data_IF_621505021433
#
_entry.id   IF_621505021433
#
_cell.length_a   1.000
_cell.length_b   1.000
_cell.length_c   1.000
_cell.angle_alpha   90.00
_cell.angle_beta   90.00
_cell.angle_gamma   90.00
#
_symmetry.space_group_name_H-M   'P 1'
#
loop_
_entity.id
_entity.type
_entity.pdbx_description
1 polymer ?
#
# COMPACT_ATOMS: atom_id res chain seq x y z
N UNK A 1 13.04 -18.39 18.35
CA UNK A 1 11.37 -18.60 17.13
C UNK A 1 11.98 -16.94 16.29
N UNK A 2 12.09 -16.72 15.31
CA UNK A 2 12.27 -15.64 14.37
C UNK A 2 11.00 -15.16 14.49
N UNK A 3 11.02 -13.91 15.20
CA UNK A 3 9.36 -13.14 14.66
C UNK A 3 10.13 -12.76 13.50
N UNK A 4 8.71 -12.30 12.45
CA UNK A 4 8.53 -11.74 11.36
C UNK A 4 8.22 -10.38 11.32
N UNK A 5 8.94 -9.05 10.94
CA UNK A 5 8.27 -7.99 11.61
C UNK A 5 7.43 -7.29 10.17
N UNK A 6 6.63 -6.93 9.77
CA UNK A 6 6.55 -5.92 8.92
C UNK A 6 6.19 -4.40 9.35
N UNK A 7 6.51 -3.36 8.29
CA UNK A 7 6.43 -2.02 8.55
C UNK A 7 5.27 -1.42 7.69
N UNK A 8 4.36 -0.52 8.05
CA UNK A 8 3.50 -0.43 7.70
C UNK A 8 2.55 0.94 8.11
N UNK A 9 1.30 1.35 7.58
CA UNK A 9 0.51 2.27 8.06
C UNK A 9 -0.99 2.14 8.72
N UNK A 10 -1.13 2.34 9.65
CA UNK A 10 -2.98 2.04 10.50
C UNK A 10 -3.14 3.44 9.65
N UNK A 11 -4.59 2.80 9.64
CA UNK A 11 -5.37 3.82 9.28
C UNK A 11 -6.91 4.01 10.04
N UNK A 12 -7.47 5.26 10.40
CA UNK A 12 -8.18 5.60 11.07
C UNK A 12 -9.83 5.40 10.41
N UNK A 13 -10.69 4.80 10.89
CA UNK A 13 -11.69 4.51 9.61
C UNK A 13 -12.78 4.98 10.05
N UNK A 14 -13.67 5.88 9.15
CA UNK A 14 -14.45 6.80 9.30
C UNK A 14 -15.46 6.46 8.95
N UNK A 15 -17.10 6.34 9.06
CA UNK A 15 -18.39 5.82 8.50
C UNK A 15 -18.27 4.56 8.49
N UNK A 16 -19.72 3.90 8.54
CA UNK A 16 -20.18 2.60 8.68
C UNK A 16 -19.50 1.90 6.86
N UNK A 17 -19.77 2.56 5.94
CA UNK A 17 -19.26 2.08 4.66
C UNK A 17 -18.32 1.60 4.39
N UNK A 18 -17.46 1.91 4.91
CA UNK A 18 -15.63 1.34 4.66
C UNK A 18 -15.58 -0.18 4.92
N UNK A 19 -15.85 -0.63 6.11
CA UNK A 19 -16.21 -1.81 6.27
C UNK A 19 -16.31 -2.93 5.39
N UNK A 20 -17.63 -2.87 5.51
CA UNK A 20 -18.16 -3.84 4.34
C UNK A 20 -17.71 -3.72 2.78
N UNK A 21 -17.68 -2.58 2.13
CA UNK A 21 -16.58 -2.38 1.08
C UNK A 21 -15.14 -2.79 0.89
N UNK A 22 -14.25 -2.96 2.38
CA UNK A 22 -13.30 -2.96 2.42
C UNK A 22 -13.02 -5.03 2.32
N UNK A 23 -14.17 -5.52 2.68
CA UNK A 23 -14.45 -6.64 3.06
C UNK A 23 -14.97 -7.25 1.76
N UNK A 24 -15.49 -6.96 1.21
CA UNK A 24 -16.13 -7.36 -0.29
C UNK A 24 -14.76 -7.32 -1.07
N UNK A 25 -13.92 -5.85 -1.20
CA UNK A 25 -12.84 -6.31 -2.23
C UNK A 25 -11.53 -7.29 -1.39
N UNK A 26 -11.47 -7.16 -0.12
CA UNK A 26 -10.28 -7.92 0.05
C UNK A 26 -10.99 -9.81 0.11
N UNK A 27 -11.88 -9.84 1.06
CA UNK A 27 -11.96 -10.91 1.15
C UNK A 27 -13.10 -11.87 -0.06
N UNK A 28 -13.88 -11.56 -0.66
CA UNK A 28 -15.04 -12.22 -1.40
C UNK A 28 -14.37 -12.01 -2.70
N UNK A 29 -13.42 -10.96 -3.07
CA UNK A 29 -12.96 -10.39 -4.47
C UNK A 29 -10.97 -11.32 -4.73
N UNK A 30 -10.63 -10.46 -3.29
CA UNK A 30 -9.25 -11.36 -3.22
C UNK A 30 -9.00 -12.21 -2.26
N UNK A 31 -9.87 -13.32 -1.72
CA UNK A 31 -9.70 -14.75 -1.22
C UNK A 31 -8.96 -14.09 -0.09
N UNK A 32 -8.23 -12.97 0.84
CA UNK A 32 -7.69 -12.27 1.86
C UNK A 32 -9.19 -13.13 3.03
N UNK A 33 -8.37 -13.42 4.44
CA UNK A 33 -8.75 -13.56 5.73
C UNK A 33 -8.83 -12.26 6.54
N UNK A 34 -9.77 -11.74 7.16
CA UNK A 34 -9.73 -10.49 7.86
C UNK A 34 -8.97 -11.20 9.09
N UNK A 35 -8.19 -10.41 9.94
CA UNK A 35 -7.67 -10.71 11.17
C UNK A 35 -7.50 -9.44 12.03
N UNK A 36 -7.66 -9.66 13.88
CA UNK A 36 -7.50 -8.69 14.44
C UNK A 36 -5.68 -9.17 14.92
N UNK A 37 -4.93 -8.24 14.72
CA UNK A 37 -3.62 -7.93 15.09
C UNK A 37 -3.25 -7.00 15.68
N UNK A 38 -2.42 -6.82 16.35
CA UNK A 38 -1.64 -5.78 16.96
C UNK A 38 -0.98 -4.88 16.45
N UNK A 39 -1.08 -3.26 16.26
CA UNK A 39 -0.06 -2.36 15.80
C UNK A 39 0.63 -1.72 16.97
N UNK A 40 1.88 -1.83 16.63
CA UNK A 40 3.11 -1.27 17.26
C UNK A 40 3.20 0.14 16.85
N UNK A 41 2.96 1.44 16.92
CA UNK A 41 3.16 2.67 16.41
C UNK A 41 4.66 2.95 17.22
N UNK A 42 5.07 3.83 16.24
CA UNK A 42 6.42 4.84 16.60
C UNK A 42 6.63 5.64 17.91
N UNK A 43 5.15 6.22 18.39
CA UNK A 43 5.06 6.72 19.54
C UNK A 43 3.52 6.75 19.80
N UNK A 44 3.65 6.29 21.13
CA UNK A 44 2.29 6.14 21.66
C UNK A 44 2.12 4.19 22.21
N UNK A 45 1.02 4.04 22.75
CA UNK A 45 0.67 2.31 23.36
C UNK A 45 0.16 1.38 22.17
N UNK A 46 0.54 0.66 21.92
CA UNK A 46 0.34 -0.63 21.16
C UNK A 46 -1.43 -0.79 21.26
N UNK A 47 -2.42 -1.33 19.52
CA UNK A 47 -3.72 -1.08 19.50
C UNK A 47 -3.99 -2.40 19.07
N UNK A 48 -5.21 -2.61 18.70
CA UNK A 48 -6.07 -3.54 17.80
C UNK A 48 -6.09 -2.62 16.27
N UNK A 49 -5.51 -3.27 15.12
CA UNK A 49 -6.01 -2.85 14.00
C UNK A 49 -6.61 -4.67 13.28
N UNK A 50 -7.45 -4.14 12.26
CA UNK A 50 -7.67 -5.29 11.38
C UNK A 50 -6.93 -5.18 10.18
N UNK A 51 -6.60 -6.68 9.85
CA UNK A 51 -5.29 -7.03 8.86
C UNK A 51 -6.20 -7.69 8.10
N UNK A 52 -6.06 -7.44 6.16
CA UNK A 52 -6.38 -8.23 5.23
C UNK A 52 -5.21 -9.63 5.04
N UNK A 53 -5.39 -10.37 5.28
CA UNK A 53 -3.96 -11.52 4.92
C UNK A 53 -4.35 -12.86 3.86
N UNK A 54 -3.17 -12.74 2.99
CA UNK A 54 -3.59 -14.17 2.19
C UNK A 54 -2.57 -14.93 3.28
N UNK A 55 -3.51 -16.37 2.87
CA UNK A 55 -2.90 -17.71 3.63
C UNK A 55 -2.47 -18.55 2.37
N UNK A 56 -2.10 -19.67 2.77
CA UNK A 56 -1.53 -20.29 1.56
C UNK A 56 -3.20 -20.97 1.22
N UNK A 57 -3.80 -21.12 1.83
CA UNK A 57 -5.19 -21.45 1.34
C UNK A 57 -6.09 -20.39 0.13
N UNK A 58 -5.66 -19.55 -0.15
CA UNK A 58 -6.23 -18.30 -1.03
C UNK A 58 -6.51 -19.11 -2.14
N UNK A 59 -7.07 -18.76 -2.88
CA UNK A 59 -6.84 -19.41 -4.59
C UNK A 59 -6.36 -18.92 -5.07
N UNK A 60 -5.67 -17.61 -4.67
CA UNK A 60 -4.82 -16.56 -5.55
C UNK A 60 -3.51 -17.24 -5.12
N UNK A 61 -3.14 -17.69 -4.12
CA UNK A 61 -1.67 -17.95 -3.94
C UNK A 61 -1.05 -19.12 -5.08
N UNK A 62 0.11 -18.79 -5.27
CA UNK A 62 0.96 -19.74 -6.45
C UNK A 62 1.91 -19.93 -6.03
N UNK A 63 2.06 -20.37 -4.67
CA UNK A 63 3.26 -21.23 -3.91
C UNK A 63 4.43 -19.51 -3.58
N UNK A 64 5.68 -20.79 -2.75
CA UNK A 64 6.78 -20.19 -2.96
C UNK A 64 7.00 -20.13 -3.88
N UNK A 65 8.16 -18.83 -4.46
CA UNK A 65 9.13 -18.58 -5.42
C UNK A 65 10.15 -18.06 -5.16
N UNK A 66 11.32 -18.85 -6.10
CA UNK A 66 12.25 -17.52 -5.94
C UNK A 66 12.34 -16.00 -5.95
N UNK A 67 13.29 -15.39 -6.14
CA UNK A 67 13.23 -13.60 -6.02
C UNK A 67 13.30 -13.42 -7.86
N UNK A 68 14.01 -14.48 -8.46
CA UNK A 68 14.07 -14.64 -10.08
C UNK A 68 12.70 -15.21 -10.77
N UNK A 69 12.08 -15.81 -10.34
CA UNK A 69 10.98 -16.49 -10.76
C UNK A 69 9.57 -15.28 -10.56
N UNK A 70 9.61 -14.77 -9.55
CA UNK A 70 8.89 -13.54 -9.05
C UNK A 70 9.27 -12.34 -10.17
N UNK A 71 10.49 -11.63 -10.27
CA UNK A 71 10.43 -10.93 -10.81
C UNK A 71 10.63 -10.76 -12.28
N UNK A 72 10.57 -12.34 -12.81
CA UNK A 72 9.87 -11.97 -14.07
C UNK A 72 8.16 -12.26 -14.40
N UNK A 73 7.58 -12.73 -13.05
CA UNK A 73 6.35 -12.45 -13.37
C UNK A 73 5.87 -10.99 -13.28
N UNK A 74 6.72 -10.37 -12.35
CA UNK A 74 6.15 -8.61 -12.45
C UNK A 74 6.79 -8.11 -13.77
N UNK A 75 8.02 -8.38 -14.68
CA UNK A 75 7.95 -7.66 -15.59
C UNK A 75 7.33 -8.13 -16.93
N UNK A 76 6.22 -9.27 -16.72
CA UNK A 76 4.99 -9.73 -17.76
C UNK A 76 3.89 -9.49 -17.19
N UNK A 77 3.87 -9.16 -16.35
CA UNK A 77 2.22 -8.86 -15.73
C UNK A 77 1.90 -6.91 -15.79
N UNK A 78 0.67 -7.02 -15.91
CA UNK A 78 0.22 -5.70 -16.21
C UNK A 78 -1.55 -6.10 -15.82
N UNK A 79 -2.30 -4.78 -15.37
CA UNK A 79 -3.59 -5.12 -15.48
C UNK A 79 -4.64 -3.46 -15.32
N UNK A 80 -5.98 -3.66 -14.89
CA UNK A 80 -6.55 -2.38 -14.80
C UNK A 80 -5.85 -1.14 -14.56
N UNK A 81 -4.84 -1.85 -13.06
CA UNK A 81 -4.50 -0.38 -11.97
C UNK A 81 -3.11 -0.08 -12.55
N UNK A 82 -2.34 -0.73 -13.74
CA UNK A 82 -0.87 -0.58 -14.42
C UNK A 82 -0.01 -1.26 -14.30
N UNK A 83 0.79 -1.71 -14.59
CA UNK A 83 1.96 -2.61 -14.47
C UNK A 83 2.51 -3.27 -13.27
N UNK A 84 3.00 -3.93 -13.21
CA UNK A 84 3.49 -4.53 -11.93
C UNK A 84 4.77 -3.87 -11.33
N UNK A 85 5.40 -3.95 -12.31
CA UNK A 85 6.73 -2.87 -12.12
C UNK A 85 6.63 -1.50 -11.52
N UNK A 86 5.23 -1.59 -11.48
CA UNK A 86 4.87 0.27 -11.20
C UNK A 86 4.73 -0.04 -9.81
N UNK A 87 3.39 -0.74 -9.34
CA UNK A 87 3.54 -1.17 -8.14
C UNK A 87 4.49 -1.79 -7.17
N UNK A 88 5.93 -2.50 -7.47
CA UNK A 88 6.99 -2.40 -6.93
C UNK A 88 7.60 -1.43 -6.36
N UNK A 89 7.71 -1.20 -7.70
CA UNK A 89 8.77 0.27 -7.61
C UNK A 89 8.17 1.31 -6.53
N UNK A 90 7.28 1.67 -6.77
CA UNK A 90 6.35 2.92 -5.56
C UNK A 90 6.02 2.16 -4.30
N UNK A 91 5.82 1.15 -4.09
CA UNK A 91 5.94 0.40 -2.59
C UNK A 91 7.73 0.10 -1.90
N UNK A 92 8.06 0.58 -3.11
CA UNK A 92 9.97 -0.11 -2.41
C UNK A 92 10.12 1.76 -1.99
N UNK A 93 9.79 2.77 -3.20
CA UNK A 93 9.97 3.85 -3.15
C UNK A 93 9.38 4.79 -1.29
N UNK A 94 7.90 4.07 -1.54
CA UNK A 94 7.38 4.58 -0.12
C UNK A 94 7.82 3.76 0.98
N UNK A 95 8.44 2.97 1.01
CA UNK A 95 9.31 1.62 2.51
C UNK A 95 10.74 2.80 2.21
N UNK A 96 11.32 2.98 1.57
CA UNK A 96 12.39 4.21 1.71
C UNK A 96 12.30 5.45 2.34
N UNK A 97 11.17 6.24 1.71
CA UNK A 97 10.95 7.55 2.30
C UNK A 97 9.87 7.44 3.85
N UNK A 98 9.23 6.35 3.80
CA UNK A 98 8.58 6.51 5.57
C UNK A 98 9.42 5.53 6.38
N UNK A 99 10.51 4.60 5.96
CA UNK A 99 10.68 3.86 6.96
C UNK A 99 11.87 3.45 6.52
N UNK A 100 12.78 4.45 6.34
CA UNK A 100 14.62 4.76 6.28
C UNK A 100 15.01 3.56 7.03
N UNK A 101 14.64 3.67 7.98
CA UNK A 101 16.08 2.67 9.49
C UNK A 101 15.03 1.58 9.09
N UNK A 102 14.43 1.05 8.55
CA UNK A 102 13.75 -0.75 8.26
C UNK A 102 14.09 -0.91 7.18
N UNK A 103 15.31 -2.06 6.89
CA UNK A 103 15.59 -2.93 5.41
C UNK A 103 14.41 -3.63 5.31
N UNK A 104 13.39 -3.42 4.20
CA UNK A 104 12.76 -4.93 3.94
C UNK A 104 13.34 -5.87 2.60
N UNK A 105 14.65 -6.69 3.30
CA UNK A 105 15.39 -7.37 2.21
C UNK A 105 14.86 -8.28 1.39
N UNK A 106 13.59 -8.66 1.31
CA UNK A 106 13.10 -8.90 0.11
C UNK A 106 12.40 -8.46 -1.08
N UNK A 107 11.76 -7.17 -0.32
CA UNK A 107 11.29 -5.97 -0.98
C UNK A 107 12.33 -5.44 -2.35
N UNK A 108 13.63 -5.39 -1.82
CA UNK A 108 14.75 -4.52 -2.02
C UNK A 108 15.64 -5.30 -2.94
N UNK A 109 15.60 -6.61 -2.52
CA UNK A 109 16.19 -7.50 -3.77
C UNK A 109 15.27 -7.87 -4.78
N UNK A 110 14.22 -8.10 -4.67
CA UNK A 110 12.94 -8.18 -5.55
C UNK A 110 12.44 -6.91 -6.77
N UNK A 111 12.79 -5.96 -6.08
CA UNK A 111 12.89 -4.54 -6.78
C UNK A 111 14.37 -4.65 -7.82
N UNK A 112 15.66 -4.62 -7.26
CA UNK A 112 16.44 -4.74 -7.43
C UNK A 112 16.39 -5.98 -9.21
N UNK A 113 16.21 -7.22 -8.82
CA UNK A 113 15.81 -8.27 -9.94
C UNK A 113 15.32 -7.58 -10.66
N UNK A 114 13.68 -6.96 -10.57
CA UNK A 114 12.80 -6.59 -11.68
C UNK A 114 13.80 -5.31 -12.50
N UNK A 115 14.41 -4.54 -12.02
CA UNK A 115 15.06 -3.44 -12.63
C UNK A 115 16.42 -3.95 -13.73
N UNK A 116 16.79 -4.72 -12.82
CA UNK A 116 17.85 -5.54 -13.96
C UNK A 116 16.96 -5.83 -14.77
N UNK A 117 16.51 -6.79 -15.01
CA UNK A 117 15.43 -7.59 -15.72
C UNK A 117 14.84 -6.00 -17.05
N UNK A 118 14.64 -5.28 -16.68
CA UNK A 118 13.95 -3.76 -17.00
C UNK A 118 14.80 -3.56 -17.89
N UNK A 119 16.04 -3.21 -17.58
CA UNK A 119 17.10 -2.63 -18.42
C UNK A 119 17.59 -3.83 -19.15
N UNK A 120 17.91 -4.93 -18.91
CA UNK A 120 18.38 -5.99 -19.86
C UNK A 120 17.14 -6.00 -21.07
N UNK A 121 16.00 -6.31 -21.14
CA UNK A 121 14.97 -6.66 -21.95
C UNK A 121 14.65 -5.19 -22.33
N UNK A 122 15.46 -4.17 -22.37
CA UNK A 122 15.71 -2.90 -22.97
C UNK A 122 14.13 -2.65 -22.83
N UNK A 123 13.51 -2.52 -21.70
CA UNK A 123 11.90 -2.08 -21.56
C UNK A 123 12.28 -0.69 -20.98
N UNK A 124 11.37 0.24 -21.53
CA UNK A 124 10.81 1.82 -20.85
C UNK A 124 10.35 1.46 -19.72
N UNK A 125 10.90 1.98 -18.92
CA UNK A 125 10.53 2.21 -17.38
C UNK A 125 9.76 3.65 -17.17
N UNK A 126 10.09 4.37 -17.44
CA UNK A 126 9.18 5.20 -17.38
C UNK A 126 7.54 5.09 -18.48
N UNK A 127 7.63 4.31 -19.20
CA UNK A 127 6.08 3.43 -20.01
C UNK A 127 5.48 2.82 -18.89
N UNK A 128 6.19 1.63 -18.11
CA UNK A 128 6.11 0.81 -17.17
C UNK A 128 5.70 1.34 -15.53
N UNK A 129 5.91 2.89 -15.48
CA UNK A 129 5.47 3.48 -14.22
C UNK A 129 4.52 4.37 -14.69
N UNK A 130 3.66 4.55 -15.77
CA UNK A 130 2.47 5.21 -16.33
C UNK A 130 2.87 6.46 -16.32
N UNK A 131 1.61 7.10 -16.07
CA UNK A 131 1.11 8.84 -15.76
C UNK A 131 1.79 9.58 -14.10
N UNK A 132 1.74 8.54 -13.35
CA UNK A 132 1.63 8.72 -11.96
C UNK A 132 -0.21 9.35 -11.56
N UNK A 133 -1.22 9.33 -12.69
CA UNK A 133 -2.73 10.19 -12.11
C UNK A 133 -2.79 9.12 -11.20
N UNK A 134 -3.56 9.62 -10.12
CA UNK A 134 -4.58 9.14 -9.25
C UNK A 134 -3.08 8.42 -8.20
N UNK A 135 -2.02 8.57 -8.45
CA UNK A 135 -1.14 8.26 -7.12
C UNK A 135 -1.23 8.93 -5.60
N UNK A 136 -1.59 7.84 -4.38
CA UNK A 136 -1.23 8.52 -3.32
C UNK A 136 -0.40 8.75 -2.92
N UNK A 137 -0.36 10.63 -2.90
CA UNK A 137 1.41 10.78 -2.60
C UNK A 137 0.89 10.81 -0.81
N UNK A 138 1.78 10.57 0.00
CA UNK A 138 1.91 10.30 1.82
C UNK A 138 2.29 11.50 1.93
N UNK A 139 2.00 12.78 2.41
CA UNK A 139 2.28 13.30 3.23
C UNK A 139 2.70 13.45 4.16
N UNK A 140 4.04 12.87 4.92
CA UNK A 140 4.23 13.15 6.33
C UNK A 140 3.94 14.47 6.92
N UNK A 141 2.78 14.39 7.67
CA UNK A 141 2.89 15.85 8.43
C UNK A 141 3.73 15.68 9.41
N UNK A 142 5.05 16.44 9.21
CA UNK A 142 5.76 16.98 10.04
C UNK A 142 5.55 17.01 11.68
N UNK A 143 5.83 16.41 12.47
CA UNK A 143 5.06 16.75 13.77
C UNK A 143 5.60 18.19 14.50
N UNK A 144 4.30 19.00 14.77
CA UNK A 144 4.45 20.46 15.03
C UNK A 144 5.66 20.25 16.21
N UNK A 145 6.81 21.42 15.58
CA UNK A 145 7.62 22.17 16.76
C UNK A 145 7.11 22.66 17.92
N UNK A 146 7.58 22.86 19.07
CA UNK A 146 6.48 23.61 20.03
C UNK A 146 7.01 24.72 20.40
N UNK A 147 6.62 25.96 19.09
CA UNK A 147 6.86 27.20 19.70
C UNK A 147 5.93 27.96 18.52
N UNK A 148 5.05 28.56 19.39
CA UNK A 148 4.52 29.83 18.63
C UNK A 148 3.08 29.63 17.75
N UNK A 149 2.03 30.09 19.24
CA UNK A 149 0.49 30.04 19.08
C UNK A 149 -0.52 29.57 18.36
N UNK A 150 -1.63 29.36 18.97
CA UNK A 150 -2.73 28.49 18.19
C UNK A 150 -3.30 29.09 17.63
N UNK A 151 -3.42 28.16 15.84
CA UNK A 151 -4.57 28.82 14.80
C UNK A 151 -5.71 28.25 15.33
N UNK A 152 -6.72 29.39 15.57
CA UNK A 152 -8.25 29.23 15.80
C UNK A 152 -8.69 27.95 15.48
N UNK A 153 -10.06 27.55 16.66
CA UNK A 153 -10.57 26.19 16.20
C UNK A 153 -11.16 26.97 15.01
N UNK A 154 -11.09 26.15 13.65
CA UNK A 154 -12.31 25.67 12.70
C UNK A 154 -12.49 24.16 13.17
N UNK A 155 -13.53 24.03 14.09
CA UNK A 155 -14.70 23.37 13.41
C UNK A 155 -14.73 22.94 12.26
N UNK A 156 -14.27 21.59 12.08
CA UNK A 156 -14.87 20.88 10.68
C UNK A 156 -16.55 21.16 10.90
N UNK A 157 -16.66 22.41 10.50
CA UNK A 157 -18.30 22.56 10.33
C UNK A 157 -18.84 21.79 9.50
N UNK A 158 -20.15 20.80 9.74
CA UNK A 158 -20.70 19.99 9.08
C UNK A 158 -21.19 20.73 7.32
N UNK A 159 -20.14 19.97 6.47
CA UNK A 159 -20.54 20.25 4.91
C UNK A 159 -20.60 18.55 4.48
N UNK A 160 -22.01 18.29 4.81
CA UNK A 160 -22.31 16.81 3.89
C UNK A 160 -22.40 17.44 2.46
N UNK A 161 -22.25 18.26 1.75
CA UNK A 161 -22.22 18.53 0.32
C UNK A 161 -20.88 19.03 -0.04
N UNK A 162 -20.14 18.28 -0.37
CA UNK A 162 -18.77 18.62 -1.23
C UNK A 162 -17.99 17.55 -1.64
N UNK A 163 -18.86 15.84 -2.01
CA UNK A 163 -18.40 14.19 -2.44
C UNK A 163 -18.87 14.59 -4.09
N UNK A 164 -19.70 15.73 -4.36
CA UNK A 164 -20.66 15.30 -5.47
C UNK A 164 -19.80 15.82 -6.97
N UNK A 165 -18.17 16.18 -6.76
CA UNK A 165 -16.84 16.38 -8.09
C UNK A 165 -15.80 15.73 -7.75
N UNK A 166 -16.42 14.58 -7.07
CA UNK A 166 -14.53 13.64 -7.10
C UNK A 166 -15.00 12.54 -7.57
N UNK A 167 -14.74 12.13 -9.30
CA UNK A 167 -14.93 10.94 -9.58
C UNK A 167 -14.72 9.54 -8.95
N UNK A 168 -15.21 8.91 -8.63
CA UNK A 168 -14.49 8.11 -7.41
C UNK A 168 -13.71 7.44 -7.92
N UNK A 169 -12.81 8.06 -7.25
CA UNK A 169 -10.99 7.06 -6.86
C UNK A 169 -11.37 5.79 -6.76
N UNK A 170 -11.51 4.29 -7.33
CA UNK A 170 -11.74 3.74 -6.56
C UNK A 170 -10.19 3.08 -6.52
N UNK A 171 -10.09 2.49 -5.11
CA UNK A 171 -8.22 2.06 -5.04
C UNK A 171 -8.28 1.00 -5.58
N UNK A 172 -6.99 0.98 -6.01
CA UNK A 172 -7.04 0.32 -7.53
C UNK A 172 -6.45 -0.87 -7.26
N UNK A 173 -6.81 -1.66 -6.16
CA UNK A 173 -5.84 -2.83 -5.83
C UNK A 173 -6.90 -4.46 -6.82
N UNK A 174 -8.36 -3.88 -6.91
CA UNK A 174 -9.09 -5.00 -7.83
C UNK A 174 -10.23 -4.28 -7.91
N UNK A 175 -10.19 -4.16 -9.51
CA UNK A 175 -11.13 -3.37 -10.57
C UNK A 175 -11.60 -5.17 -11.19
N UNK A 176 -12.21 -5.52 -10.32
CA UNK A 176 -12.86 -6.48 -10.68
C UNK A 176 -14.25 -6.65 -10.86
#
# INVERSE_FOLDING_TARGET
MAYGQVHGVAFAISGEAAIPYLSKRECELGGYISQFTTFFPVSGEPFKVLAYVATPKNPLWMGDADDKAIAQQIIDCSGPSGHNVEYLVRLANFMREHFSEHHDSHLFNLEQEVLALVERNQMCLRTLMGSGEGCVTFIKRDSPSPTSNPPEEQERIESFEHTTRIQGKTLRCLNI
#
